data_IF_026399388215
#
_entry.id   IF_026399388215
#
_cell.length_a   1.000
_cell.length_b   1.000
_cell.length_c   1.000
_cell.angle_alpha   90.00
_cell.angle_beta   90.00
_cell.angle_gamma   90.00
#
_symmetry.space_group_name_H-M   'P 1'
#
loop_
_entity.id
_entity.type
_entity.pdbx_description
1 polymer ?
#
# COMPACT_ATOMS: atom_id res chain seq x y z
N UNK A 1 15.98 8.16 17.24
CA UNK A 1 15.32 6.83 16.46
C UNK A 1 14.17 6.94 16.11
N UNK A 2 14.34 6.58 14.53
CA UNK A 2 12.92 6.79 13.80
C UNK A 2 12.37 5.31 14.04
N UNK A 3 10.84 5.56 14.87
CA UNK A 3 10.60 4.16 14.41
C UNK A 3 9.95 3.50 13.06
N UNK A 4 10.38 2.59 12.30
CA UNK A 4 10.04 2.14 11.56
C UNK A 4 8.43 1.94 11.07
N UNK A 5 8.48 2.49 10.00
CA UNK A 5 7.58 2.11 9.02
C UNK A 5 5.81 1.60 9.64
N UNK A 6 5.33 2.42 9.79
CA UNK A 6 3.72 2.00 10.03
C UNK A 6 2.75 1.90 8.83
N UNK A 7 2.20 1.35 8.04
CA UNK A 7 1.42 1.45 7.28
C UNK A 7 0.54 2.45 7.40
N UNK A 8 -0.09 3.07 6.96
CA UNK A 8 -1.49 3.54 6.60
C UNK A 8 -2.45 2.92 6.87
N UNK A 9 -3.77 3.42 7.32
CA UNK A 9 -5.47 2.50 7.29
C UNK A 9 -6.02 2.49 6.09
N UNK A 10 -6.43 1.43 5.81
CA UNK A 10 -7.26 1.82 4.63
C UNK A 10 -8.10 2.48 4.74
N UNK A 11 -8.42 3.73 3.13
CA UNK A 11 -9.25 5.06 3.37
C UNK A 11 -8.33 5.98 3.33
N UNK A 12 -7.48 6.01 3.68
CA UNK A 12 -6.28 6.71 3.39
C UNK A 12 -6.55 7.17 2.38
N UNK A 13 -6.43 8.64 2.47
CA UNK A 13 -5.85 9.35 0.82
C UNK A 13 -4.28 9.95 0.85
N UNK A 14 -3.83 9.67 -0.42
CA UNK A 14 -2.47 9.51 -0.17
C UNK A 14 -2.13 10.46 -2.21
N UNK A 15 -0.98 11.29 -1.93
CA UNK A 15 -0.48 11.37 -3.22
C UNK A 15 1.20 11.03 -3.28
N UNK A 16 1.46 10.01 -4.34
CA UNK A 16 2.64 9.70 -4.73
C UNK A 16 4.12 11.29 -5.49
N UNK A 17 4.82 10.90 -5.43
CA UNK A 17 5.88 11.24 -5.82
C UNK A 17 6.12 11.35 -6.85
N UNK A 18 5.95 12.39 -7.39
CA UNK A 18 5.85 12.48 -9.30
C UNK A 18 4.20 12.28 -9.63
N UNK A 19 3.32 12.11 -8.39
CA UNK A 19 2.05 11.67 -9.08
C UNK A 19 0.83 13.10 -9.32
N UNK A 20 0.35 13.13 -9.90
CA UNK A 20 -0.56 14.40 -9.85
C UNK A 20 -2.43 13.86 -9.86
N UNK A 21 -2.32 12.94 -9.22
CA UNK A 21 -3.63 12.04 -8.82
C UNK A 21 -3.75 11.78 -7.40
N UNK A 22 -4.70 11.61 -6.83
CA UNK A 22 -4.84 11.14 -5.07
C UNK A 22 -5.13 9.97 -5.78
N UNK A 23 -5.10 8.97 -4.81
CA UNK A 23 -5.23 7.63 -4.30
C UNK A 23 -6.18 7.34 -3.16
N UNK A 24 -6.42 6.57 -3.04
CA UNK A 24 -7.03 5.66 -1.78
C UNK A 24 -6.57 4.48 -1.84
N UNK A 25 -6.23 4.35 -0.22
CA UNK A 25 -5.62 2.75 -0.21
C UNK A 25 -6.84 1.68 0.15
N UNK A 26 -7.01 0.98 -0.65
CA UNK A 26 -8.18 -0.09 -0.71
C UNK A 26 -7.79 -1.65 -0.17
N UNK A 27 -6.27 -1.87 -0.02
CA UNK A 27 -5.74 -3.10 0.16
C UNK A 27 -4.44 -2.42 0.85
N UNK A 28 -3.72 -3.52 1.41
CA UNK A 28 -2.26 -3.55 2.24
C UNK A 28 -1.80 -4.85 1.96
N UNK A 29 -0.19 -4.93 1.69
CA UNK A 29 0.49 -6.21 1.94
C UNK A 29 -0.25 -7.27 0.85
N UNK A 30 -0.28 -6.45 -0.90
CA UNK A 30 -1.25 -6.95 -2.24
C UNK A 30 -0.36 -7.71 -2.76
N UNK A 31 -0.32 -8.45 -2.86
CA UNK A 31 0.53 -10.08 -3.39
C UNK A 31 -0.26 -10.35 -5.02
N UNK A 32 0.48 -9.73 -6.36
CA UNK A 32 0.21 -9.67 -7.52
C UNK A 32 1.38 -9.99 -8.40
N UNK A 33 0.75 -10.81 -9.52
CA UNK A 33 1.89 -10.80 -10.37
C UNK A 33 2.28 -9.94 -11.59
N UNK A 34 3.68 -9.53 -10.95
CA UNK A 34 4.19 -8.67 -12.15
C UNK A 34 4.34 -8.99 -13.74
N UNK A 35 3.73 -7.48 -13.83
CA UNK A 35 3.68 -7.83 -15.78
C UNK A 35 5.52 -7.86 -16.46
N UNK A 36 6.03 -6.96 -16.11
CA UNK A 36 7.29 -7.10 -16.32
C UNK A 36 8.38 -8.57 -16.37
N UNK A 37 8.20 -8.70 -15.13
CA UNK A 37 9.20 -10.30 -14.94
C UNK A 37 8.18 -10.94 -14.36
N UNK A 38 6.91 -11.41 -14.59
CA UNK A 38 5.94 -12.37 -14.73
C UNK A 38 6.09 -13.23 -13.10
N UNK A 39 7.00 -12.79 -12.29
CA UNK A 39 6.99 -13.47 -10.98
C UNK A 39 5.76 -12.90 -10.00
N UNK A 40 5.82 -13.66 -8.83
CA UNK A 40 5.02 -13.14 -7.42
C UNK A 40 5.53 -11.65 -7.12
N UNK A 41 5.38 -11.07 -6.78
CA UNK A 41 5.69 -9.81 -6.17
C UNK A 41 4.31 -8.95 -4.72
N UNK A 42 5.20 -8.98 -3.92
CA UNK A 42 4.01 -7.73 -3.07
C UNK A 42 4.44 -6.14 -3.37
N UNK A 43 3.42 -5.39 -2.59
CA UNK A 43 3.27 -3.99 -2.81
C UNK A 43 2.34 -3.89 -1.38
N UNK A 44 3.35 -2.99 -0.52
CA UNK A 44 2.55 -2.47 0.96
C UNK A 44 1.13 -1.60 0.42
N UNK A 45 0.46 -1.45 -0.72
CA UNK A 45 -0.70 -1.17 -0.79
C UNK A 45 -1.24 -1.14 -2.52
N UNK A 46 -2.30 -1.41 -2.45
CA UNK A 46 -3.34 -1.40 -3.43
C UNK A 46 -4.03 -0.01 -3.47
N UNK A 47 -3.83 0.51 -4.16
CA UNK A 47 -4.96 2.24 -3.92
C UNK A 47 -6.14 2.07 -5.51
N UNK A 48 -6.65 2.55 -5.44
CA UNK A 48 -7.28 3.38 -6.37
C UNK A 48 -7.72 4.97 -6.78
N UNK A 49 -7.88 4.98 -7.65
CA UNK A 49 -7.94 6.80 -8.26
C UNK A 49 -9.44 7.31 -6.85
N UNK A 50 -9.18 8.48 -6.83
CA UNK A 50 -9.90 8.92 -5.82
C UNK A 50 -10.04 10.56 -6.71
N UNK A 51 -11.52 10.69 -6.69
CA UNK A 51 -12.73 9.92 -6.13
C UNK A 51 -13.35 8.80 -7.00
N UNK A 52 -12.55 8.69 -8.50
CA UNK A 52 -13.39 8.19 -9.45
C UNK A 52 -13.51 6.52 -8.63
N UNK A 53 -12.58 5.67 -7.72
CA UNK A 53 -12.53 4.29 -7.42
C UNK A 53 -11.49 3.48 -8.10
N UNK A 54 -12.36 1.83 -7.83
CA UNK A 54 -11.54 1.15 -8.20
C UNK A 54 -11.81 0.29 -9.55
N UNK A 55 -11.02 0.50 -10.40
CA UNK A 55 -10.98 -0.36 -11.71
C UNK A 55 -10.21 -1.63 -11.92
N UNK A 56 -11.16 -2.42 -12.03
CA UNK A 56 -10.16 -3.73 -12.37
C UNK A 56 -9.62 -3.86 -13.14
N UNK A 57 -9.30 -3.22 -14.72
CA UNK A 57 -8.09 -3.46 -15.28
C UNK A 57 -6.85 -2.44 -14.95
N UNK A 58 -6.68 -1.64 -14.10
CA UNK A 58 -6.15 -0.32 -13.63
C UNK A 58 -5.63 -0.44 -12.23
N UNK A 59 -5.64 -1.76 -11.30
CA UNK A 59 -5.45 -1.52 -10.23
C UNK A 59 -4.05 -0.88 -9.73
N UNK A 60 -3.93 -0.15 -8.66
CA UNK A 60 -2.56 0.87 -8.83
C UNK A 60 -1.67 0.30 -7.61
N UNK A 61 -0.84 -0.14 -7.57
CA UNK A 61 0.52 -1.40 -6.64
C UNK A 61 1.57 -0.03 -6.21
N UNK A 62 2.07 -0.10 -4.79
CA UNK A 62 2.75 1.19 -5.15
C UNK A 62 3.20 0.92 -3.27
N UNK A 63 4.95 1.23 -3.17
CA UNK A 63 5.27 1.00 -1.65
C UNK A 63 5.10 2.36 -0.56
N UNK A 64 5.20 1.83 0.89
CA UNK A 64 4.92 3.52 1.30
C UNK A 64 6.14 4.50 1.38
N UNK A 65 7.37 3.79 0.57
CA UNK A 65 8.42 5.10 0.77
C UNK A 65 7.98 5.83 -0.89
N UNK A 66 6.87 5.70 -1.68
CA UNK A 66 6.51 6.18 -2.86
C UNK A 66 5.42 7.27 -2.67
N UNK A 67 5.09 7.52 -1.00
CA UNK A 67 4.45 8.17 -0.67
C UNK A 67 5.02 9.92 -0.47
N UNK A 68 4.40 10.71 -1.67
CA UNK A 68 5.11 12.06 -0.91
C UNK A 68 4.31 13.01 -0.02
N UNK A 69 2.70 12.89 0.58
CA UNK A 69 2.24 13.24 0.62
C UNK A 69 0.95 12.71 1.14
N UNK A 70 0.48 12.40 2.70
CA UNK A 70 -0.97 12.03 3.25
C UNK A 70 -2.06 13.03 3.07
N UNK A 71 -2.54 13.10 2.08
CA UNK A 71 -3.75 14.27 2.68
C UNK A 71 -4.90 13.83 3.48
N UNK A 72 -5.15 12.87 3.55
CA UNK A 72 -6.13 12.49 4.91
C UNK A 72 -5.84 11.15 5.34
N UNK A 73 -5.81 10.70 6.41
CA UNK A 73 -5.68 9.54 7.44
C UNK A 73 -6.94 8.92 7.58
N UNK A 74 -6.96 7.43 6.73
CA UNK A 74 -8.00 6.74 7.10
C UNK A 74 -8.62 6.27 8.28
N UNK A 75 -9.58 5.19 8.62
CA UNK A 75 -10.17 5.03 9.89
C UNK A 75 -8.98 4.23 10.77
N UNK A 76 -8.90 3.94 11.89
CA UNK A 76 -8.18 3.83 12.86
C UNK A 76 -9.06 3.79 13.78
N UNK A 77 -8.91 2.20 14.49
CA UNK A 77 -9.53 1.92 15.89
C UNK A 77 -8.65 0.54 16.25
N UNK A 78 -9.28 -0.14 17.43
CA UNK A 78 -8.78 -1.03 18.23
C UNK A 78 -8.58 -2.49 16.95
N UNK A 79 -9.27 -2.60 15.99
CA UNK A 79 -8.80 -3.52 14.54
C UNK A 79 -7.56 -3.23 13.90
N UNK A 80 -8.07 -1.79 13.80
CA UNK A 80 -6.82 -1.24 12.80
C UNK A 80 -5.65 -1.50 13.86
N UNK A 81 -4.93 -0.97 14.84
CA UNK A 81 -3.91 -1.40 15.81
C UNK A 81 -3.79 -2.99 15.72
N UNK A 82 -4.45 -3.88 16.01
CA UNK A 82 -4.28 -5.26 16.00
C UNK A 82 -3.91 -6.07 14.46
N UNK A 83 -4.43 -5.40 13.13
CA UNK A 83 -3.85 -5.38 12.12
C UNK A 83 -2.75 -5.18 11.74
N UNK A 84 -2.11 -4.24 12.17
CA UNK A 84 -1.09 -3.90 12.41
C UNK A 84 0.34 -4.87 13.00
N UNK A 85 0.04 -5.46 14.03
CA UNK A 85 0.37 -6.76 14.74
C UNK A 85 0.88 -7.93 13.73
N UNK A 86 -0.59 -7.99 13.44
CA UNK A 86 -0.32 -9.30 12.40
C UNK A 86 0.34 -8.91 11.06
N UNK A 87 0.23 -7.63 10.89
CA UNK A 87 0.86 -7.62 9.28
C UNK A 87 2.65 -7.81 9.75
N UNK A 88 2.83 -7.13 11.04
CA UNK A 88 4.02 -6.92 11.46
C UNK A 88 4.82 -8.25 11.27
N UNK A 89 4.05 -9.44 11.83
CA UNK A 89 4.40 -11.06 11.68
C UNK A 89 4.24 -11.62 10.46
N UNK A 90 3.49 -11.11 9.52
CA UNK A 90 3.40 -11.77 8.27
C UNK A 90 4.60 -11.14 7.45
N UNK A 91 4.73 -10.07 7.43
CA UNK A 91 6.07 -8.92 6.79
C UNK A 91 7.16 -9.89 6.95
N UNK A 92 7.25 -10.74 7.74
CA UNK A 92 8.98 -11.58 8.34
C UNK A 92 9.06 -12.69 7.76
N UNK A 93 7.19 -13.20 7.92
CA UNK A 93 7.46 -14.87 7.32
C UNK A 93 7.21 -14.45 5.68
N UNK A 94 7.08 -13.82 5.21
CA UNK A 94 6.58 -13.82 3.52
C UNK A 94 8.00 -13.64 2.92
N UNK A 95 8.37 -15.04 1.97
CA UNK A 95 9.00 -15.44 1.23
C UNK A 95 9.28 -14.68 -0.05
N UNK A 96 8.13 -14.07 -0.65
CA UNK A 96 7.59 -13.38 -1.80
C UNK A 96 8.69 -11.76 -1.58
N UNK A 97 9.21 -11.67 -2.53
CA UNK A 97 9.87 -10.28 -3.13
C UNK A 97 8.93 -9.46 -2.95
N UNK A 98 9.55 -8.08 -2.18
CA UNK A 98 8.64 -6.66 -1.85
C UNK A 98 9.14 -6.34 -3.55
N UNK A 99 7.77 -5.71 -4.52
CA UNK A 99 8.50 -5.13 -6.03
C UNK A 99 9.64 -3.86 -5.39
N UNK A 100 10.29 -3.60 -6.02
CA UNK A 100 11.03 -2.44 -5.47
C UNK A 100 11.13 -1.75 -6.51
N UNK A 101 11.12 -0.55 -6.51
CA UNK A 101 10.76 0.90 -7.63
C UNK A 101 11.79 1.23 -8.77
N UNK A 102 11.36 0.61 -9.65
CA UNK A 102 12.27 1.28 -10.95
C UNK A 102 13.09 2.43 -10.74
#
# INVERSE_FOLDING_TARGET
>A
MVESNQLLPLGSVVLLEEGLQKLIIVGRGAIYKDQATQEEVFADYMGAIYPIGVNPETTIFFQNENIDRVIFRGFSDEEEERFMEVYGKWEQEVTISKKRPE
#
